data_IF_342818754779
#
_entry.id   IF_342818754779
#
_cell.length_a   1.000
_cell.length_b   1.000
_cell.length_c   1.000
_cell.angle_alpha   90.00
_cell.angle_beta   90.00
_cell.angle_gamma   90.00
#
_symmetry.space_group_name_H-M   'P 1'
#
loop_
_entity.id
_entity.type
_entity.pdbx_description
1 polymer ?
#
# COMPACT_ATOMS: atom_id res chain seq x y z
N UNK A 1 0.15 -2.30 22.31
CA UNK A 1 1.04 -2.26 20.97
C UNK A 1 0.22 -1.32 20.05
N UNK A 2 0.48 -0.19 19.40
CA UNK A 2 -0.11 0.09 18.44
C UNK A 2 -0.77 0.11 17.16
N UNK A 3 -1.81 0.91 16.46
CA UNK A 3 -2.03 0.60 15.36
C UNK A 3 -1.80 1.25 14.38
N UNK A 4 -0.96 1.11 13.40
CA UNK A 4 0.01 1.99 13.20
C UNK A 4 -1.01 1.63 11.26
N UNK A 5 -1.54 2.99 10.90
CA UNK A 5 -1.48 3.12 9.15
C UNK A 5 -0.38 3.18 8.38
N UNK A 6 -0.06 3.03 7.39
CA UNK A 6 1.20 3.31 6.49
C UNK A 6 0.10 3.73 5.21
N UNK A 7 0.14 4.84 4.98
CA UNK A 7 -1.00 5.52 3.74
C UNK A 7 -0.01 5.80 2.60
N UNK A 8 0.21 5.14 1.59
CA UNK A 8 0.82 5.07 0.04
C UNK A 8 -0.07 5.87 -0.58
N UNK A 9 0.32 6.55 -1.31
CA UNK A 9 -0.47 7.71 -2.07
C UNK A 9 0.47 8.33 -3.39
N UNK A 10 1.43 8.62 -3.26
CA UNK A 10 2.47 8.53 -4.51
C UNK A 10 2.33 7.37 -6.00
N UNK A 11 2.65 7.03 -7.12
CA UNK A 11 2.86 6.39 -8.20
C UNK A 11 4.28 5.52 -7.68
N UNK A 12 4.51 4.63 -8.19
CA UNK A 12 5.66 3.56 -8.13
C UNK A 12 6.44 4.55 -8.96
N UNK A 13 7.71 4.03 -8.51
CA UNK A 13 8.88 4.60 -9.34
C UNK A 13 9.59 5.88 -9.53
N UNK A 14 8.52 6.95 -9.08
CA UNK A 14 9.01 8.17 -9.66
C UNK A 14 9.36 9.03 -8.10
N UNK A 15 9.51 8.39 -7.36
CA UNK A 15 9.92 8.61 -6.29
C UNK A 15 10.85 7.63 -5.25
N UNK A 16 11.34 7.21 -3.96
CA UNK A 16 11.59 6.28 -3.70
C UNK A 16 10.06 6.25 -2.68
N UNK A 17 9.54 6.76 -2.12
CA UNK A 17 8.45 6.76 -1.14
C UNK A 17 7.62 5.34 -1.19
N UNK A 18 7.41 4.71 -2.06
CA UNK A 18 6.62 3.81 -1.84
C UNK A 18 7.36 2.82 -1.22
N UNK A 19 8.46 2.39 -1.86
CA UNK A 19 9.74 1.57 -0.95
C UNK A 19 10.19 1.96 0.64
N UNK A 20 10.31 3.67 1.22
CA UNK A 20 10.16 3.85 2.47
C UNK A 20 8.87 3.25 3.09
N UNK A 21 8.05 3.43 2.49
CA UNK A 21 6.66 3.03 3.14
C UNK A 21 6.67 1.43 3.77
N UNK A 22 6.97 0.79 2.37
CA UNK A 22 7.36 -0.90 2.65
C UNK A 22 7.85 -1.15 3.78
N UNK A 23 9.50 -0.35 3.52
CA UNK A 23 10.51 -0.69 4.36
C UNK A 23 9.79 -0.45 5.98
N UNK A 24 9.01 0.69 6.33
CA UNK A 24 8.50 1.13 7.20
C UNK A 24 7.91 0.23 8.15
N UNK A 25 6.93 -0.33 7.08
CA UNK A 25 5.48 -1.31 6.87
C UNK A 25 6.49 -2.87 7.86
N UNK A 26 7.92 -3.07 7.25
CA UNK A 26 7.78 -4.58 7.66
C UNK A 26 8.69 -4.29 9.10
N UNK A 27 9.91 -3.04 9.12
CA UNK A 27 10.23 -3.04 10.48
C UNK A 27 8.95 -2.36 11.71
N UNK A 28 8.10 -1.89 11.05
CA UNK A 28 7.11 -1.24 12.70
C UNK A 28 6.46 -2.57 12.61
N UNK A 29 6.02 -3.50 11.57
CA UNK A 29 5.01 -5.26 12.28
C UNK A 29 5.98 -6.18 13.18
N UNK A 30 6.89 -5.58 13.69
CA UNK A 30 7.29 -6.12 15.06
C UNK A 30 7.08 -6.26 15.81
N UNK A 31 6.74 -4.93 16.39
CA UNK A 31 5.86 -3.81 17.89
C UNK A 31 4.91 -3.74 17.77
N UNK A 32 4.23 -3.42 16.37
CA UNK A 32 2.94 -2.79 16.55
C UNK A 32 1.90 -3.71 15.23
N UNK A 33 0.93 -3.25 15.56
CA UNK A 33 -0.35 -3.73 14.77
C UNK A 33 -0.18 -2.88 12.98
N UNK A 34 0.00 -3.32 11.98
CA UNK A 34 0.24 -2.58 10.92
C UNK A 34 -0.98 -2.75 9.91
N UNK A 35 -1.79 -1.64 9.31
CA UNK A 35 -2.30 -1.65 8.68
C UNK A 35 -2.01 -0.91 6.95
N UNK A 36 -1.93 -1.38 5.43
CA UNK A 36 -1.24 -0.64 4.85
C UNK A 36 -2.20 -0.34 4.13
N UNK A 37 -2.54 0.94 3.48
CA UNK A 37 -3.27 1.48 2.49
C UNK A 37 -3.12 2.04 1.46
N UNK A 38 -3.37 1.69 -0.05
CA UNK A 38 -2.84 2.21 -1.37
C UNK A 38 -4.15 3.10 -1.83
N UNK A 39 -3.92 4.61 -1.79
CA UNK A 39 -5.11 5.49 -2.19
C UNK A 39 -4.42 6.33 -3.20
N UNK A 40 -5.08 6.80 -3.83
CA UNK A 40 -4.67 7.81 -4.90
C UNK A 40 -4.06 7.18 -5.77
N UNK A 41 -2.81 7.63 -6.56
CA UNK A 41 -1.94 7.24 -7.31
C UNK A 41 -1.18 5.88 -6.62
N UNK A 42 -1.09 5.45 -5.32
CA UNK A 42 -0.74 4.34 -4.55
C UNK A 42 -1.13 3.10 -4.90
N UNK A 43 -2.36 3.15 -5.55
CA UNK A 43 -2.99 2.32 -6.35
C UNK A 43 -1.86 1.21 -7.73
N UNK A 44 -1.41 2.32 -8.07
CA UNK A 44 -0.69 1.92 -9.58
C UNK A 44 0.38 1.03 -8.93
N UNK A 45 0.45 0.59 -7.61
CA UNK A 45 2.09 -0.19 -6.96
C UNK A 45 1.55 -1.41 -7.33
N UNK A 46 0.27 -1.71 -7.27
CA UNK A 46 -0.32 -3.05 -7.24
C UNK A 46 -0.25 -3.91 -8.38
N UNK A 47 -0.29 -3.28 -9.56
CA UNK A 47 -0.53 -3.49 -11.19
C UNK A 47 0.74 -4.90 -11.47
N UNK A 48 0.45 -5.45 -12.20
CA UNK A 48 1.42 -6.47 -12.34
C UNK A 48 2.27 -6.28 -13.51
N UNK A 49 3.26 -6.57 -13.67
CA UNK A 49 4.25 -6.91 -15.04
C UNK A 49 5.13 -5.73 -14.84
N UNK A 50 5.16 -4.82 -13.78
CA UNK A 50 6.41 -3.64 -13.75
C UNK A 50 8.24 -4.03 -13.89
N UNK A 51 8.51 -2.92 -14.96
CA UNK A 51 9.42 -3.55 -15.66
C UNK A 51 10.71 -2.28 -14.80
N UNK A 52 10.57 -1.96 -13.85
CA UNK A 52 11.32 -0.64 -13.14
C UNK A 52 12.90 -0.67 -13.70
N UNK A 53 13.32 -1.71 -13.79
CA UNK A 53 15.11 -1.64 -14.30
C UNK A 53 15.05 -1.21 -15.74
N UNK A 54 14.35 -0.77 -16.98
CA UNK A 54 13.88 -0.11 -18.16
C UNK A 54 14.16 1.68 -17.20
N UNK A 55 14.32 1.85 -16.32
CA UNK A 55 14.49 3.42 -15.78
C UNK A 55 15.08 3.11 -14.63
N UNK A 56 15.94 2.24 -14.90
CA UNK A 56 17.38 2.01 -13.97
C UNK A 56 16.77 2.65 -12.35
N UNK A 57 15.42 1.67 -12.07
CA UNK A 57 15.44 1.67 -10.70
C UNK A 57 15.48 0.36 -10.15
N UNK A 58 15.34 0.56 -8.83
CA UNK A 58 14.95 -1.40 -8.07
C UNK A 58 13.52 -1.86 -8.36
N UNK A 59 13.71 -2.87 -8.65
CA UNK A 59 11.99 -3.49 -8.40
C UNK A 59 12.04 -3.75 -7.04
N UNK A 60 11.06 -2.36 -6.37
CA UNK A 60 10.70 -2.76 -5.03
C UNK A 60 9.15 -3.36 -4.85
N UNK A 61 8.72 -3.47 -5.83
CA UNK A 61 7.33 -3.98 -5.83
C UNK A 61 7.22 -5.17 -5.96
N UNK A 62 7.74 -6.34 -6.18
CA UNK A 62 7.87 -7.89 -6.03
C UNK A 62 8.18 -8.15 -4.23
N UNK A 63 8.66 -6.84 -3.45
CA UNK A 63 8.69 -6.90 -1.96
C UNK A 63 8.03 -6.84 -1.36
N UNK A 64 6.65 -6.04 -2.01
CA UNK A 64 5.50 -6.24 -1.10
C UNK A 64 4.78 -7.60 -0.94
N UNK A 65 4.94 -8.34 -1.59
CA UNK A 65 4.62 -10.28 -1.11
C UNK A 65 5.48 -10.26 0.52
N UNK A 66 6.24 -9.24 0.91
CA UNK A 66 6.61 -10.07 1.86
C UNK A 66 5.45 -9.43 3.37
N UNK A 67 4.66 -8.49 2.95
CA UNK A 67 3.77 -8.21 3.69
C UNK A 67 2.77 -9.35 3.99
N UNK A 68 2.62 -10.54 3.90
CA UNK A 68 1.62 -11.60 4.18
C UNK A 68 2.80 -12.65 4.79
N UNK A 69 4.16 -12.47 4.66
CA UNK A 69 4.98 -13.19 5.34
C UNK A 69 5.42 -12.62 6.85
N UNK A 70 5.13 -11.36 7.23
CA UNK A 70 5.39 -10.79 8.02
C UNK A 70 3.73 -10.27 9.07
N UNK A 71 2.61 -11.20 8.29
CA UNK A 71 1.30 -11.08 9.28
C UNK A 71 1.07 -9.98 9.03
N UNK A 72 1.45 -9.26 8.05
CA UNK A 72 0.51 -7.61 7.83
C UNK A 72 -0.52 -8.07 6.65
N UNK A 73 -1.66 -8.52 7.21
CA UNK A 73 -2.79 -8.94 6.89
C UNK A 73 -4.08 -7.81 6.16
N UNK A 74 -3.89 -6.77 6.89
CA UNK A 74 -4.57 -5.15 6.99
C UNK A 74 -3.84 -4.67 5.65
N UNK A 75 -3.74 -5.11 4.48
CA UNK A 75 -4.13 -4.47 3.47
C UNK A 75 -5.51 -3.80 2.67
N UNK A 76 -5.17 -2.51 1.94
CA UNK A 76 -6.77 -1.63 1.82
C UNK A 76 -6.37 -1.20 0.99
N UNK A 77 -7.19 -1.59 -0.24
CA UNK A 77 -6.82 -0.57 -1.64
C UNK A 77 -8.37 0.16 -1.78
N UNK A 78 -7.83 1.31 -2.15
CA UNK A 78 -9.44 2.53 -1.76
C UNK A 78 -10.31 2.27 -3.52
N UNK A 79 -11.20 1.51 -3.62
CA UNK A 79 -12.07 1.72 -4.45
C UNK A 79 -12.14 3.10 -5.42
N UNK A 80 -12.46 4.04 -4.95
CA UNK A 80 -12.59 5.41 -5.73
C UNK A 80 -11.64 6.00 -6.18
N UNK A 81 -10.04 5.25 -5.87
CA UNK A 81 -8.54 5.40 -6.36
C UNK A 81 -8.44 4.44 -7.85
N UNK A 82 -9.20 3.35 -7.37
CA UNK A 82 -9.03 2.60 -8.61
C UNK A 82 -10.13 2.87 -9.80
N UNK A 83 -11.33 3.44 -9.28
CA UNK A 83 -12.22 3.76 -10.22
C UNK A 83 -12.03 5.43 -11.30
N UNK A 84 -11.51 5.87 -10.47
CA UNK A 84 -10.64 7.49 -10.96
C UNK A 84 -9.18 7.19 -11.90
N UNK A 85 -8.87 5.56 -11.97
CA UNK A 85 -7.87 5.46 -12.78
C UNK A 85 -8.31 4.38 -13.83
N UNK A 86 -9.54 3.49 -13.92
CA UNK A 86 -10.40 2.64 -14.69
C UNK A 86 -9.30 1.58 -14.65
N UNK A 87 -9.19 1.42 -12.88
CA UNK A 87 -8.28 0.13 -12.68
C UNK A 87 -9.59 -0.91 -11.58
N UNK A 88 -10.37 -0.79 -12.22
CA UNK A 88 -11.58 -1.56 -11.05
C UNK A 88 -11.97 -3.08 -11.71
N UNK A 89 -11.45 -3.38 -12.12
CA UNK A 89 -11.07 -4.81 -13.21
C UNK A 89 -9.89 -4.97 -13.61
N UNK A 90 -9.00 -4.13 -12.57
CA UNK A 90 -7.47 -4.57 -13.06
C UNK A 90 -7.07 -6.10 -11.81
N UNK A 91 -6.23 -6.86 -12.33
CA UNK A 91 -5.61 -8.09 -11.43
C UNK A 91 -4.62 -6.93 -10.39
N UNK A 92 -4.45 -7.49 -9.04
CA UNK A 92 -3.69 -6.71 -7.73
C UNK A 92 -2.83 -7.59 -8.06
N UNK A 93 -1.53 -7.31 -7.32
CA UNK A 93 -0.53 -8.45 -7.29
C UNK A 93 -0.49 -9.33 -5.83
N UNK A 94 -1.27 -8.55 -4.92
CA UNK A 94 -0.93 -8.75 -3.16
C UNK A 94 -2.41 -9.32 -2.99
N UNK A 95 -2.69 -9.93 -1.78
CA UNK A 95 -3.68 -10.02 -0.99
C UNK A 95 -4.30 -9.01 -0.92
N UNK A 96 -5.24 -8.42 -1.34
CA UNK A 96 -5.95 -7.00 -0.90
C UNK A 96 -7.60 -7.29 -0.36
N UNK A 97 -7.80 -6.14 0.27
CA UNK A 97 -8.98 -5.76 0.34
C UNK A 97 -9.27 -4.37 -0.15
N UNK A 98 -10.27 -4.57 -1.00
CA UNK A 98 -10.90 -2.96 -1.65
C UNK A 98 -11.82 -2.75 -1.24
N UNK A 99 -12.45 -1.52 -0.81
CA UNK A 99 -12.64 -0.78 0.30
C UNK A 99 -13.25 0.62 -0.31
N UNK A 100 -14.60 1.01 0.23
CA UNK A 100 -15.18 2.17 -0.49
C UNK A 100 -14.77 3.58 0.60
N UNK A 101 -15.23 4.47 0.63
CA UNK A 101 -14.78 5.30 1.42
C UNK A 101 -15.21 5.41 2.68
N UNK A 102 -16.48 4.94 3.13
CA UNK A 102 -17.18 4.94 4.18
C UNK A 102 -16.05 3.72 5.38
N UNK A 103 -15.67 2.78 4.63
CA UNK A 103 -15.27 1.58 5.58
C UNK A 103 -13.73 2.63 5.47
N UNK A 104 -12.94 3.20 4.69
CA UNK A 104 -11.74 3.83 5.18
C UNK A 104 -11.90 4.81 5.94
N UNK A 105 -12.93 5.37 6.32
CA UNK A 105 -12.92 6.46 7.22
C UNK A 105 -12.80 5.55 8.36
N UNK A 106 -13.87 4.72 8.46
CA UNK A 106 -13.76 3.48 9.82
C UNK A 106 -12.73 3.63 10.04
N UNK A 107 -11.84 2.73 9.53
CA UNK A 107 -10.78 2.08 9.46
C UNK A 107 -9.06 3.17 10.21
N UNK A 108 -9.54 4.43 9.50
CA UNK A 108 -8.35 4.76 9.61
C UNK A 108 -9.34 5.72 11.12
N UNK A 109 -10.45 6.35 11.42
CA UNK A 109 -10.52 6.17 13.01
C UNK A 109 -10.17 5.45 14.25
N UNK A 110 -9.73 4.01 13.72
CA UNK A 110 -9.38 3.23 14.55
C UNK A 110 -8.09 3.18 15.12
N UNK A 111 -7.02 3.54 14.09
CA UNK A 111 -5.92 3.64 13.73
C UNK A 111 -5.24 4.97 15.01
N UNK A 112 -4.34 4.24 15.83
CA UNK A 112 -3.27 5.17 17.12
C UNK A 112 -2.61 6.50 16.45
N UNK A 113 -2.24 5.65 15.25
CA UNK A 113 -0.96 6.56 14.77
C UNK A 113 -1.14 6.63 12.62
N UNK A 114 -1.13 7.72 12.14
CA UNK A 114 -1.26 7.59 10.24
C UNK A 114 0.08 8.03 10.14
N UNK A 115 0.96 7.15 8.99
CA UNK A 115 2.13 7.60 8.55
C UNK A 115 1.37 7.83 7.00
N UNK A 116 2.19 9.30 6.88
CA UNK A 116 1.75 9.30 5.12
C UNK A 116 2.71 9.59 4.11
N UNK A 117 2.72 8.61 3.17
CA UNK A 117 4.49 9.15 2.26
C UNK A 117 3.57 9.90 0.80
N UNK A 118 4.03 11.15 0.66
CA UNK A 118 3.77 11.68 -0.19
C UNK A 118 4.56 12.28 -1.24
#
# INVERSE_FOLDING_TARGET
MKKVAIIINTPPHGNAKGREALDIALAMSIINHISVFFIGDGVLHLLPNQHPENILMRDYIATFNMLELYDIEDVYVCESSLTARNLTHATLNIPNKVINTQALQQLFAAQDVILRFN
#
